data_IF_968673659704
#
_entry.id   IF_968673659704
#
_cell.length_a   1.000
_cell.length_b   1.000
_cell.length_c   1.000
_cell.angle_alpha   90.00
_cell.angle_beta   90.00
_cell.angle_gamma   90.00
#
_symmetry.space_group_name_H-M   'P 1'
#
loop_
_entity.id
_entity.type
_entity.pdbx_description
1 polymer ?
#
# COMPACT_ATOMS: atom_id res chain seq x y z
N UNK A 1 -25.25 0.48 17.92
CA UNK A 1 -23.82 1.09 18.27
C UNK A 1 -23.45 0.68 19.89
N UNK A 2 -23.15 0.77 20.69
CA UNK A 2 -22.56 0.93 22.20
C UNK A 2 -21.40 1.57 22.29
N UNK A 3 -21.51 2.67 23.14
CA UNK A 3 -20.52 3.48 22.88
C UNK A 3 -19.00 3.30 22.81
N UNK A 4 -19.08 1.85 23.31
CA UNK A 4 -17.40 1.16 23.35
C UNK A 4 -17.16 0.74 21.71
N UNK A 5 -18.24 0.29 20.68
CA UNK A 5 -17.72 -0.43 20.12
C UNK A 5 -17.95 1.40 18.64
N UNK A 6 -18.32 2.34 19.18
CA UNK A 6 -18.10 3.40 18.47
C UNK A 6 -16.62 3.95 18.36
N UNK A 7 -16.16 4.00 19.62
CA UNK A 7 -14.82 4.79 19.66
C UNK A 7 -13.93 3.68 19.33
N UNK A 8 -14.08 2.42 19.36
CA UNK A 8 -13.26 1.13 18.58
C UNK A 8 -12.87 1.91 17.75
N UNK A 9 -14.07 1.78 16.91
CA UNK A 9 -13.93 1.74 15.00
C UNK A 9 -13.53 2.84 14.79
N UNK A 10 -13.94 3.88 15.40
CA UNK A 10 -13.00 5.49 15.24
C UNK A 10 -11.95 5.64 15.45
N UNK A 11 -11.62 4.92 16.63
CA UNK A 11 -9.86 4.79 16.85
C UNK A 11 -8.99 4.60 15.65
N UNK A 12 -9.79 2.82 15.21
CA UNK A 12 -9.21 2.14 14.17
C UNK A 12 -8.95 3.12 12.29
N UNK A 13 -10.14 3.50 12.48
CA UNK A 13 -10.22 4.45 11.42
C UNK A 13 -9.48 6.00 11.43
N UNK A 14 -9.10 6.55 12.61
CA UNK A 14 -7.63 7.38 13.16
C UNK A 14 -6.71 6.77 12.91
N UNK A 15 -6.31 5.42 13.12
CA UNK A 15 -5.19 5.05 12.84
C UNK A 15 -4.63 4.82 11.97
N UNK A 16 -5.42 4.14 10.86
CA UNK A 16 -5.40 4.24 9.46
C UNK A 16 -5.10 5.62 8.70
N UNK A 17 -5.97 6.66 9.22
CA UNK A 17 -5.85 7.94 8.94
C UNK A 17 -4.47 8.31 8.99
N UNK A 18 -3.99 8.25 10.29
CA UNK A 18 -2.44 8.64 10.71
C UNK A 18 -1.52 8.09 9.60
N UNK A 19 -1.49 6.57 9.03
CA UNK A 19 -1.30 5.84 8.11
C UNK A 19 -1.27 6.13 7.09
N UNK A 20 -2.45 6.78 6.15
CA UNK A 20 -2.99 7.24 5.34
C UNK A 20 -2.03 8.66 4.66
N UNK A 21 -2.16 9.65 6.05
CA UNK A 21 -1.06 10.68 5.68
C UNK A 21 -0.01 10.72 5.72
N UNK A 22 1.14 9.62 6.08
CA UNK A 22 2.56 9.35 5.75
C UNK A 22 2.45 8.94 4.43
N UNK A 23 1.73 7.68 4.36
CA UNK A 23 2.10 7.28 2.51
C UNK A 23 1.67 8.43 1.73
N UNK A 24 0.72 9.28 2.00
CA UNK A 24 0.55 9.99 0.65
C UNK A 24 1.44 11.13 0.40
N UNK A 25 2.07 11.26 1.54
CA UNK A 25 3.46 12.27 1.46
C UNK A 25 4.48 11.42 0.99
N UNK A 26 4.93 10.05 1.24
CA UNK A 26 6.08 9.60 0.80
C UNK A 26 5.97 8.97 -0.57
N UNK A 27 4.49 8.88 -1.17
CA UNK A 27 4.40 8.22 -2.38
C UNK A 27 4.19 9.10 -3.47
N UNK A 28 4.08 10.29 -3.20
CA UNK A 28 3.06 11.09 -4.07
C UNK A 28 4.35 12.93 -4.10
N UNK A 29 4.00 13.06 -3.05
CA UNK A 29 5.12 14.74 -2.69
C UNK A 29 6.46 14.67 -2.09
N UNK A 30 6.95 13.54 -2.16
CA UNK A 30 8.30 13.20 -1.42
C UNK A 30 9.12 14.11 -2.51
N UNK A 31 9.13 13.20 -3.40
CA UNK A 31 10.08 13.43 -4.91
C UNK A 31 10.23 15.08 -5.31
N UNK A 32 9.12 15.57 -4.70
CA UNK A 32 8.79 16.81 -5.38
C UNK A 32 9.60 17.75 -4.19
N UNK A 33 9.77 17.28 -2.91
CA UNK A 33 10.18 17.81 -1.57
C UNK A 33 12.33 17.57 -2.58
N UNK A 34 12.25 16.57 -2.16
CA UNK A 34 13.53 16.11 -2.40
C UNK A 34 14.42 16.93 -4.04
N UNK A 35 13.67 16.69 -4.90
CA UNK A 35 14.14 17.93 -6.06
C UNK A 35 13.92 18.86 -5.75
N UNK A 36 13.48 19.53 -5.18
CA UNK A 36 13.69 21.35 -4.68
C UNK A 36 14.60 21.51 -4.18
N UNK A 37 15.61 20.60 -3.40
CA UNK A 37 17.41 19.90 -3.42
C UNK A 37 18.48 19.75 -3.80
N UNK A 38 17.85 19.70 -5.32
CA UNK A 38 18.74 19.21 -6.29
C UNK A 38 19.05 17.74 -6.61
N UNK A 39 18.27 16.86 -5.29
CA UNK A 39 18.34 15.76 -5.12
C UNK A 39 17.59 14.97 -6.53
N UNK A 40 18.76 13.85 -7.61
CA UNK A 40 18.51 13.16 -8.31
C UNK A 40 17.33 12.30 -7.97
N UNK A 41 16.80 11.89 -9.05
CA UNK A 41 15.51 10.85 -9.39
C UNK A 41 15.69 9.55 -8.80
N UNK A 42 17.47 9.01 -9.11
CA UNK A 42 18.29 7.29 -8.56
C UNK A 42 18.08 8.38 -6.86
N UNK A 43 18.43 9.35 -6.96
CA UNK A 43 18.62 9.47 -4.97
C UNK A 43 17.34 9.49 -4.58
N UNK A 44 17.15 9.67 -4.77
CA UNK A 44 15.19 10.07 -4.58
C UNK A 44 14.56 8.30 -4.30
N UNK A 45 14.65 7.69 -5.99
CA UNK A 45 13.89 6.25 -5.81
C UNK A 45 14.75 5.46 -4.43
N UNK A 46 16.21 5.20 -4.72
CA UNK A 46 16.57 4.36 -3.29
C UNK A 46 16.20 5.03 -2.32
N UNK A 47 16.34 6.28 -1.37
CA UNK A 47 15.71 6.90 -0.62
C UNK A 47 14.50 6.26 -0.81
N UNK A 48 13.21 6.46 -1.35
CA UNK A 48 11.89 5.75 -0.94
C UNK A 48 12.01 4.46 -0.56
N UNK A 49 12.99 3.63 -1.49
CA UNK A 49 13.03 2.22 -1.39
C UNK A 49 13.50 1.73 0.27
N UNK A 50 14.68 2.70 0.62
CA UNK A 50 14.78 2.11 1.28
C UNK A 50 13.96 2.59 2.64
N UNK A 51 13.34 4.11 2.71
CA UNK A 51 12.57 4.36 3.64
C UNK A 51 11.20 3.37 3.90
N UNK A 52 10.93 2.38 2.66
CA UNK A 52 9.61 1.50 2.68
C UNK A 52 9.91 0.29 3.52
N UNK A 53 11.31 0.01 3.61
CA UNK A 53 12.21 -1.37 3.85
C UNK A 53 11.37 -1.84 5.25
N UNK A 54 10.61 -0.70 6.37
CA UNK A 54 10.30 -1.23 7.69
C UNK A 54 9.22 -2.11 7.08
N UNK A 55 8.00 -1.69 5.72
CA UNK A 55 7.10 -2.25 6.02
C UNK A 55 7.18 -3.81 5.09
N UNK A 56 8.42 -4.06 5.14
CA UNK A 56 8.38 -5.45 4.34
C UNK A 56 9.01 -5.81 5.78
N UNK A 57 9.45 -5.52 6.56
CA UNK A 57 10.12 -6.30 8.08
C UNK A 57 8.97 -6.32 9.09
N UNK A 58 8.21 -5.62 8.59
CA UNK A 58 6.59 -5.19 9.77
C UNK A 58 6.17 -7.08 10.49
N UNK A 59 6.51 -8.02 9.75
CA UNK A 59 6.26 -9.71 10.16
C UNK A 59 6.81 -9.66 11.68
N UNK A 60 8.18 -9.54 11.61
CA UNK A 60 8.66 -9.70 12.46
C UNK A 60 8.53 -8.37 14.11
N UNK A 61 7.77 -7.22 13.28
CA UNK A 61 7.08 -6.50 14.44
C UNK A 61 6.05 -6.95 15.07
N UNK A 62 5.02 -7.69 14.00
CA UNK A 62 4.23 -8.22 14.91
C UNK A 62 4.82 -9.63 15.58
N UNK A 63 5.24 -10.17 14.95
CA UNK A 63 5.85 -11.32 16.08
C UNK A 63 6.07 -10.84 17.48
N UNK A 64 6.94 -9.81 17.68
CA UNK A 64 7.34 -9.18 18.50
C UNK A 64 6.53 -8.37 19.42
N UNK A 65 5.30 -8.37 19.19
CA UNK A 65 4.18 -7.39 19.81
C UNK A 65 3.26 -8.68 20.09
N UNK A 66 3.42 -9.72 19.68
CA UNK A 66 2.17 -10.70 19.89
C UNK A 66 3.31 -11.73 21.25
N UNK A 67 4.61 -11.45 21.45
CA UNK A 67 5.23 -12.49 22.22
C UNK A 67 5.88 -11.33 23.70
N UNK A 68 5.77 -10.35 23.28
CA UNK A 68 6.45 -9.20 24.32
C UNK A 68 5.30 -8.46 24.89
N UNK A 69 5.22 -8.58 25.82
CA UNK A 69 4.29 -7.16 26.72
C UNK A 69 5.53 -6.47 27.22
N UNK A 70 5.05 -5.23 26.15
CA UNK A 70 5.71 -4.24 26.80
C UNK A 70 5.87 -2.96 27.66
N UNK A 71 6.38 -3.01 28.51
CA UNK A 71 6.63 -2.30 30.12
C UNK A 71 5.39 -2.92 31.03
N UNK A 72 4.76 -4.12 30.58
CA UNK A 72 3.72 -4.92 31.44
C UNK A 72 2.15 -4.10 31.18
N UNK A 73 2.36 -3.03 30.05
CA UNK A 73 1.21 -2.41 29.51
C UNK A 73 0.06 -2.81 28.80
N UNK A 74 0.58 -3.57 28.17
CA UNK A 74 0.17 -4.49 26.91
C UNK A 74 0.36 -5.19 25.78
N UNK A 75 0.07 -5.73 24.61
CA UNK A 75 0.67 -6.41 24.06
C UNK A 75 0.29 -5.60 22.32
N UNK A 76 -0.23 -4.50 22.87
CA UNK A 76 -0.69 -3.98 21.33
C UNK A 76 -0.59 -2.51 21.40
N UNK A 77 -1.28 -1.78 22.48
CA UNK A 77 -1.39 -0.37 23.06
C UNK A 77 -0.54 -0.07 23.27
N UNK A 78 0.89 -0.06 24.01
CA UNK A 78 1.96 -0.02 24.01
C UNK A 78 2.79 0.87 22.54
N UNK A 79 2.73 -0.34 21.65
CA UNK A 79 3.50 -0.69 20.67
C UNK A 79 2.92 0.36 20.00
N UNK A 80 1.54 0.44 19.46
CA UNK A 80 0.71 1.62 18.77
C UNK A 80 1.34 2.71 19.19
N UNK A 81 1.35 3.37 20.49
CA UNK A 81 1.66 4.86 20.81
C UNK A 81 3.06 5.19 20.41
N UNK A 82 4.21 3.81 20.91
CA UNK A 82 5.46 3.78 20.42
C UNK A 82 5.86 4.15 19.00
N UNK A 83 5.13 3.29 18.59
CA UNK A 83 5.07 3.40 16.97
C UNK A 83 4.64 5.08 15.92
N UNK A 84 2.98 5.33 16.92
CA UNK A 84 2.91 6.88 16.64
C UNK A 84 4.12 8.09 17.26
N UNK A 85 4.51 7.63 18.29
CA UNK A 85 5.56 8.92 18.59
C UNK A 85 6.93 8.38 18.40
N UNK A 86 7.40 7.21 17.84
CA UNK A 86 8.84 7.37 16.52
C UNK A 86 8.37 8.28 14.97
N UNK A 87 7.26 7.80 14.46
CA UNK A 87 6.70 8.17 13.40
C UNK A 87 6.75 10.04 13.46
N UNK A 88 6.07 10.39 14.26
CA UNK A 88 5.88 11.82 14.82
C UNK A 88 6.78 12.82 15.29
N UNK A 89 7.94 11.82 15.35
CA UNK A 89 9.05 12.16 16.43
C UNK A 89 10.20 12.46 14.89
N UNK A 90 10.09 11.24 13.76
CA UNK A 90 10.82 11.31 13.04
C UNK A 90 10.08 12.73 11.98
N UNK A 91 9.45 12.34 11.53
CA UNK A 91 8.52 13.54 10.94
C UNK A 91 9.23 15.44 11.30
N UNK A 92 9.21 15.30 12.58
CA UNK A 92 9.59 16.54 13.23
C UNK A 92 11.30 16.44 12.82
N UNK A 93 11.76 15.36 13.16
CA UNK A 93 13.73 16.09 12.86
C UNK A 93 13.73 16.10 11.29
N UNK A 94 12.64 15.78 10.30
CA UNK A 94 12.62 16.21 8.73
C UNK A 94 13.58 17.38 8.67
N UNK A 95 12.57 18.42 9.48
CA UNK A 95 12.70 19.46 9.52
C UNK A 95 14.13 20.37 9.58
N UNK A 96 15.34 19.43 10.47
CA UNK A 96 16.49 19.70 10.83
C UNK A 96 17.63 19.76 10.15
N UNK A 97 17.27 19.11 9.16
CA UNK A 97 17.98 17.99 8.31
C UNK A 97 17.91 18.76 6.81
N UNK A 98 19.13 19.01 6.32
CA UNK A 98 19.00 19.84 5.02
C UNK A 98 19.55 18.71 3.98
N UNK A 99 18.19 17.90 2.95
CA UNK A 99 18.81 17.07 2.14
C UNK A 99 20.17 16.93 1.33
N UNK A 100 20.08 18.08 0.78
CA UNK A 100 21.37 18.19 0.18
C UNK A 100 22.92 18.27 0.93
N UNK A 101 22.96 18.43 2.01
CA UNK A 101 24.17 18.54 2.88
C UNK A 101 23.91 17.07 3.29
N UNK A 102 23.09 16.50 4.06
CA UNK A 102 22.99 15.24 5.18
C UNK A 102 21.99 14.09 4.56
N UNK A 103 21.82 13.70 3.12
CA UNK A 103 20.55 12.92 2.53
C UNK A 103 20.95 11.26 3.22
N UNK A 104 21.75 11.02 3.68
CA UNK A 104 22.49 9.99 4.76
C UNK A 104 20.96 9.47 5.93
N UNK A 105 21.45 10.56 6.19
CA UNK A 105 21.10 10.97 7.93
C UNK A 105 19.36 11.28 7.56
N UNK A 106 18.98 12.08 6.43
CA UNK A 106 17.85 11.89 6.34
C UNK A 106 16.89 10.88 6.35
N UNK A 107 17.59 9.34 5.31
CA UNK A 107 17.06 8.68 4.32
C UNK A 107 16.99 7.57 5.99
N UNK A 108 18.00 7.50 6.91
CA UNK A 108 17.99 6.71 8.77
C UNK A 108 16.73 7.50 9.43
N UNK A 109 16.33 9.09 8.96
CA UNK A 109 15.36 9.00 9.98
C UNK A 109 13.63 8.70 9.06
N UNK A 110 13.62 8.78 7.98
CA UNK A 110 12.93 8.44 7.10
C UNK A 110 12.85 7.11 7.48
N UNK A 111 13.76 6.00 7.56
CA UNK A 111 13.65 4.38 7.60
C UNK A 111 12.98 4.32 9.41
N UNK A 112 13.29 5.40 10.43
CA UNK A 112 12.98 5.26 11.29
C UNK A 112 11.29 5.59 11.56
N UNK A 113 11.07 6.61 11.02
CA UNK A 113 9.62 7.23 10.92
C UNK A 113 8.74 6.45 10.43
N UNK A 114 9.23 5.24 8.84
CA UNK A 114 8.24 4.62 8.87
C UNK A 114 8.36 3.12 9.44
N UNK A 115 9.35 2.92 10.17
CA UNK A 115 9.65 1.54 11.46
C UNK A 115 8.21 1.91 12.09
N UNK A 116 8.27 3.86 12.72
CA UNK A 116 7.19 3.75 13.65
C UNK A 116 5.93 3.62 12.97
N UNK A 117 5.65 3.67 12.15
CA UNK A 117 4.31 3.58 11.09
C UNK A 117 4.34 2.31 10.51
N UNK A 118 5.33 1.52 10.26
CA UNK A 118 5.44 -0.34 10.37
C UNK A 118 4.93 -1.23 11.81
N UNK A 119 5.41 -0.55 12.84
CA UNK A 119 5.02 -0.77 14.34
C UNK A 119 3.42 -0.36 14.45
N UNK A 120 2.67 0.50 14.60
CA UNK A 120 1.74 0.87 14.94
C UNK A 120 0.28 0.44 14.23
N UNK A 121 1.08 -0.10 12.77
CA UNK A 121 0.24 -0.30 11.77
C UNK A 121 -0.12 -1.68 11.98
N UNK A 122 0.93 -2.87 12.00
CA UNK A 122 0.67 -4.04 12.61
C UNK A 122 0.10 -4.69 14.00
N UNK A 123 0.42 -3.52 14.66
CA UNK A 123 -0.21 -3.72 15.96
C UNK A 123 -1.64 -3.24 15.69
N UNK A 124 -2.19 -2.57 15.05
CA UNK A 124 -3.61 -1.58 15.07
C UNK A 124 -4.56 -2.71 14.24
N UNK A 125 -3.61 -3.51 13.50
CA UNK A 125 -4.32 -4.67 12.16
C UNK A 125 -4.80 -6.05 13.53
N UNK A 126 -3.75 -6.67 14.37
CA UNK A 126 -3.50 -7.15 15.36
C UNK A 126 -4.92 -6.75 16.44
N UNK A 127 -4.79 -5.37 16.83
CA UNK A 127 -6.06 -5.24 17.60
C UNK A 127 -7.12 -5.38 17.36
N UNK A 128 -7.27 -4.75 15.89
CA UNK A 128 -8.98 -5.20 15.31
C UNK A 128 -9.08 -6.60 14.66
N UNK A 129 -8.38 -7.78 14.92
CA UNK A 129 -8.60 -8.83 14.68
C UNK A 129 -8.89 -9.56 16.28
N UNK A 130 -8.42 -8.44 17.66
CA UNK A 130 -8.46 -9.32 18.34
C UNK A 130 -9.38 -8.82 19.51
N UNK A 131 -10.40 -7.83 18.97
CA UNK A 131 -11.24 -6.90 19.45
C UNK A 131 -12.94 -7.16 18.56
N UNK A 132 -12.59 -7.22 17.07
CA UNK A 132 -13.67 -7.56 16.42
C UNK A 132 -14.49 -8.50 16.40
N UNK A 133 -15.64 -8.73 16.34
CA UNK A 133 -16.74 -9.64 16.14
C UNK A 133 -17.03 -10.18 14.29
N UNK A 134 -17.07 -11.64 14.37
CA UNK A 134 -16.26 -11.73 13.34
C UNK A 134 -17.93 -10.85 12.04
N UNK A 135 -18.63 -11.02 12.74
CA UNK A 135 -20.02 -10.08 11.51
C UNK A 135 -19.65 -8.78 12.00
N UNK A 136 -18.79 -8.08 12.22
CA UNK A 136 -18.44 -6.97 11.87
C UNK A 136 -16.97 -6.32 11.33
N UNK A 137 -16.39 -7.67 10.47
CA UNK A 137 -14.65 -7.67 10.28
C UNK A 137 -14.75 -7.27 9.14
N UNK A 138 -15.32 -7.10 7.98
CA UNK A 138 -15.92 -6.52 6.87
C UNK A 138 -15.95 -4.71 7.06
N UNK A 139 -16.75 -4.52 8.11
CA UNK A 139 -17.30 -3.09 8.54
C UNK A 139 -16.44 -2.62 8.57
N UNK A 140 -15.45 -2.80 9.83
CA UNK A 140 -14.26 -2.58 10.16
C UNK A 140 -13.10 -2.37 9.56
N UNK A 141 -12.84 -3.15 8.41
CA UNK A 141 -12.14 -3.51 7.25
C UNK A 141 -12.51 -2.08 6.49
N UNK A 142 -13.92 -1.71 6.08
CA UNK A 142 -14.52 -0.53 5.60
C UNK A 142 -14.00 1.00 6.04
N UNK A 143 -14.26 0.89 6.86
CA UNK A 143 -13.86 1.90 8.13
C UNK A 143 -12.03 2.46 7.98
N UNK A 144 -11.46 1.06 8.09
CA UNK A 144 -10.28 1.54 8.27
C UNK A 144 -9.51 1.73 6.57
N UNK A 145 -10.12 1.29 5.82
CA UNK A 145 -9.84 1.62 4.48
C UNK A 145 -10.17 3.12 4.21
N UNK A 146 -10.90 3.24 4.36
CA UNK A 146 -12.09 4.70 4.36
C UNK A 146 -11.19 5.82 5.29
N UNK A 147 -10.40 5.35 6.34
CA UNK A 147 -9.42 6.46 6.91
C UNK A 147 -8.36 6.55 6.99
N UNK A 148 -7.41 5.35 5.95
CA UNK A 148 -6.56 5.71 5.32
C UNK A 148 -6.34 6.75 3.51
N UNK A 149 -7.80 6.25 3.04
CA UNK A 149 -7.63 6.78 2.37
C UNK A 149 -8.22 8.44 2.35
N UNK A 150 -8.65 8.58 3.40
CA UNK A 150 -9.11 9.82 3.72
C UNK A 150 -7.94 11.02 4.54
N UNK A 151 -6.55 10.16 4.87
CA UNK A 151 -5.40 10.49 5.17
C UNK A 151 -5.12 10.93 3.73
N UNK A 152 -4.71 10.34 2.91
CA UNK A 152 -3.61 10.31 1.78
C UNK A 152 -4.44 11.51 0.90
N UNK A 153 -5.92 11.53 0.79
CA UNK A 153 -6.24 12.98 0.08
C UNK A 153 -6.30 14.29 0.89
N UNK A 154 -6.40 14.07 2.13
CA UNK A 154 -6.43 15.37 2.97
C UNK A 154 -4.91 15.85 2.90
N UNK A 155 -4.03 14.72 2.81
CA UNK A 155 -2.41 15.53 3.02
C UNK A 155 -2.04 15.85 1.53
N UNK A 156 -2.22 15.40 0.67
CA UNK A 156 -2.03 15.39 -0.91
C UNK A 156 -2.68 16.73 -0.92
N UNK A 157 -3.87 16.99 -0.67
CA UNK A 157 -4.59 18.58 -1.00
C UNK A 157 -3.78 19.54 -0.01
N UNK A 158 -3.22 19.22 1.15
CA UNK A 158 -3.33 20.17 2.05
C UNK A 158 -1.55 20.65 2.23
N UNK A 159 -0.73 19.62 1.56
CA UNK A 159 0.58 19.67 1.64
C UNK A 159 1.30 20.87 0.30
N UNK A 160 0.65 20.89 -0.93
CA UNK A 160 0.64 21.60 -1.92
C UNK A 160 0.44 22.77 -1.80
N UNK A 161 -1.05 23.42 -0.71
CA UNK A 161 -1.14 24.78 -0.20
C UNK A 161 0.22 25.23 0.87
N UNK A 162 0.27 24.11 1.99
CA UNK A 162 1.27 24.33 2.51
C UNK A 162 2.66 24.79 2.47
N UNK A 163 3.47 23.83 1.48
CA UNK A 163 4.74 24.22 1.12
C UNK A 163 4.77 25.39 0.14
N UNK A 164 3.69 25.94 -0.44
CA UNK A 164 3.59 27.42 -1.08
C UNK A 164 3.57 28.38 -0.28
N UNK A 165 2.17 28.29 0.49
CA UNK A 165 2.07 29.35 1.39
C UNK A 165 2.34 29.75 2.69
N UNK A 166 3.42 28.60 3.22
CA UNK A 166 3.97 28.71 4.43
C UNK A 166 5.75 28.18 4.16
N UNK A 167 6.32 26.85 4.81
CA UNK A 167 7.23 26.11 4.08
C UNK A 167 7.00 25.02 4.60
N UNK A 168 8.06 23.93 4.00
CA UNK A 168 8.05 22.71 4.18
C UNK A 168 8.18 21.81 5.51
N UNK A 169 8.73 23.15 6.61
CA UNK A 169 8.34 22.67 8.04
C UNK A 169 6.81 22.68 7.94
N UNK A 170 6.21 23.33 8.05
CA UNK A 170 4.56 23.55 8.40
C UNK A 170 4.15 22.33 7.84
N UNK A 171 4.45 21.74 6.50
CA UNK A 171 4.19 20.50 6.49
C UNK A 171 4.35 19.44 7.16
N UNK A 172 5.95 18.88 7.71
CA UNK A 172 6.17 18.36 8.66
C UNK A 172 5.51 18.31 9.93
N UNK A 173 5.09 19.42 10.25
CA UNK A 173 4.17 19.70 11.49
C UNK A 173 2.82 19.58 11.16
N UNK A 174 2.12 19.18 10.62
CA UNK A 174 0.70 19.08 10.16
C UNK A 174 0.94 17.22 9.75
N UNK A 175 1.86 17.00 9.47
CA UNK A 175 1.87 15.55 9.13
C UNK A 175 2.11 14.54 10.69
N UNK A 176 2.95 15.40 11.78
CA UNK A 176 3.66 14.85 12.88
C UNK A 176 2.14 15.05 14.04
N UNK A 177 0.86 16.14 13.59
CA UNK A 177 -0.06 16.06 14.20
C UNK A 177 -1.19 15.38 13.79
N UNK A 178 -1.09 15.17 12.23
CA UNK A 178 -2.01 13.93 12.18
C UNK A 178 -1.84 12.79 12.61
N UNK A 179 -0.25 12.20 12.72
CA UNK A 179 0.24 11.27 13.28
C UNK A 179 -0.26 11.12 14.91
N UNK A 180 -0.20 12.49 15.89
CA UNK A 180 -0.72 12.19 16.97
C UNK A 180 -2.05 12.03 17.66
N UNK A 181 -2.86 12.23 16.25
CA UNK A 181 -4.72 12.51 16.80
C UNK A 181 -5.18 11.51 17.32
N UNK A 182 -4.39 10.20 16.74
CA UNK A 182 -5.56 8.69 17.36
C UNK A 182 -4.69 8.45 18.94
N UNK A 183 -3.79 9.16 19.69
CA UNK A 183 -3.37 8.58 20.33
C UNK A 183 -4.60 9.07 21.93
N UNK A 184 -4.69 10.03 21.88
CA UNK A 184 -5.82 10.08 22.81
C UNK A 184 -6.93 8.78 23.02
N UNK A 185 -7.32 9.11 21.50
CA UNK A 185 -8.54 7.25 21.42
C UNK A 185 -8.11 6.25 22.02
N UNK A 186 -6.40 6.01 21.46
CA UNK A 186 -6.32 4.69 22.09
C UNK A 186 -5.91 4.52 23.31
N UNK A 187 -5.15 5.79 23.95
CA UNK A 187 -5.27 5.47 25.48
C UNK A 187 -6.99 5.16 26.30
N UNK A 188 -8.09 5.57 25.95
CA UNK A 188 -8.90 5.33 26.03
C UNK A 188 -9.45 3.52 26.19
N UNK A 189 -9.01 3.14 24.68
CA UNK A 189 -9.40 1.82 24.88
C UNK A 189 -8.54 0.60 25.56
N UNK A 190 -9.38 -0.35 25.87
CA UNK A 190 -9.47 -1.55 26.67
C UNK A 190 -8.70 -2.33 25.51
N UNK A 191 -7.72 -2.64 26.23
CA UNK A 191 -6.84 -4.16 25.54
C UNK A 191 -7.32 -5.41 26.51
N UNK A 192 -7.82 -6.46 25.33
CA UNK A 192 -8.45 -7.22 26.17
C UNK A 192 -7.38 -8.49 26.82
N UNK A 193 -7.78 -9.26 27.73
CA UNK A 193 -6.41 -10.32 28.32
C UNK A 193 -6.49 -11.17 27.00
N UNK A 194 -5.27 -11.48 26.42
CA UNK A 194 -4.86 -12.56 25.41
C UNK A 194 -5.59 -13.81 26.22
N UNK A 195 -6.09 -14.48 24.88
CA UNK A 195 -6.24 -16.13 25.07
C UNK A 195 -4.74 -16.74 24.78
N UNK A 196 -4.22 -17.91 25.78
CA UNK A 196 -3.09 -18.20 25.08
C UNK A 196 -2.97 -19.03 24.16
N UNK A 197 -1.65 -18.76 22.83
CA UNK A 197 -1.51 -19.30 21.82
C UNK A 197 -1.90 -19.33 21.01
N UNK A 198 -1.89 -17.79 20.06
CA UNK A 198 -1.60 -17.89 18.46
C UNK A 198 0.24 -17.95 18.58
N UNK A 199 0.81 -19.23 18.20
CA UNK A 199 2.01 -19.30 17.78
C UNK A 199 1.86 -19.01 16.55
N UNK A 200 3.18 -17.91 15.66
CA UNK A 200 3.31 -18.43 14.98
C UNK A 200 4.01 -19.89 13.69
N UNK A 201 3.27 -20.39 12.56
CA UNK A 201 2.93 -21.04 12.47
C UNK A 201 4.24 -21.58 11.43
N UNK A 202 5.63 -21.81 11.15
CA UNK A 202 6.39 -22.13 10.66
C UNK A 202 6.37 -22.82 9.43
N UNK A 203 5.06 -23.62 9.56
CA UNK A 203 4.53 -24.01 8.43
C UNK A 203 3.81 -23.49 7.09
N UNK A 204 4.11 -22.00 7.42
CA UNK A 204 3.00 -21.34 6.35
C UNK A 204 4.83 -20.70 5.48
N UNK A 205 5.40 -21.21 5.63
CA UNK A 205 6.80 -20.75 4.73
C UNK A 205 6.76 -21.75 3.62
N UNK A 206 6.10 -23.05 4.35
CA UNK A 206 6.15 -24.22 3.05
C UNK A 206 4.72 -24.37 2.65
N UNK A 207 4.01 -23.63 2.96
CA UNK A 207 2.79 -23.26 1.55
C UNK A 207 3.53 -22.33 0.40
N UNK A 208 4.59 -21.48 0.64
CA UNK A 208 5.37 -20.82 -0.37
C UNK A 208 6.15 -21.82 -1.72
N UNK A 209 6.34 -23.14 -1.43
CA UNK A 209 7.16 -24.36 -2.35
C UNK A 209 5.57 -24.34 -3.53
N UNK A 210 4.99 -23.87 -3.27
CA UNK A 210 3.49 -24.01 -4.23
C UNK A 210 3.71 -23.03 -5.19
N UNK A 211 4.13 -23.79 -6.70
CA UNK A 211 3.95 -22.85 -7.76
C UNK A 211 3.03 -21.94 -8.00
N UNK A 212 1.55 -22.34 -7.63
CA UNK A 212 0.72 -21.08 -7.88
C UNK A 212 1.19 -19.47 -6.80
N UNK A 213 1.48 -20.07 -5.22
CA UNK A 213 1.88 -19.06 -4.47
C UNK A 213 2.79 -18.28 -5.03
N UNK A 214 4.00 -18.95 -5.41
CA UNK A 214 5.32 -18.60 -6.28
C UNK A 214 4.82 -17.26 -7.08
N UNK A 215 4.18 -17.87 -8.47
CA UNK A 215 3.14 -17.23 -9.49
C UNK A 215 3.05 -15.99 -8.78
N UNK A 216 1.84 -16.35 -7.69
CA UNK A 216 1.23 -15.12 -7.66
C UNK A 216 1.99 -14.31 -6.62
N UNK A 217 2.81 -14.11 -5.74
CA UNK A 217 4.14 -13.58 -5.37
C UNK A 217 4.62 -12.98 -6.23
N UNK A 218 5.33 -13.40 -7.18
CA UNK A 218 5.82 -12.47 -8.68
C UNK A 218 4.98 -11.66 -8.90
N UNK A 219 3.29 -12.03 -9.39
CA UNK A 219 2.81 -11.15 -10.10
C UNK A 219 2.80 -10.18 -9.27
N UNK A 220 2.55 -10.22 -7.88
CA UNK A 220 2.57 -9.28 -6.89
C UNK A 220 3.56 -7.87 -7.07
N UNK A 221 4.75 -8.80 -7.10
CA UNK A 221 6.42 -8.10 -7.71
C UNK A 221 6.03 -7.29 -8.57
N UNK A 222 5.60 -7.79 -9.82
CA UNK A 222 5.73 -7.20 -11.12
C UNK A 222 4.93 -5.99 -11.13
N UNK A 223 3.85 -5.84 -10.58
CA UNK A 223 2.41 -5.31 -10.35
C UNK A 223 2.82 -4.05 -9.75
N UNK A 224 3.41 -4.36 -8.14
CA UNK A 224 4.11 -3.13 -7.53
C UNK A 224 5.04 -2.47 -7.93
N UNK A 225 6.72 -2.81 -8.66
CA UNK A 225 7.31 -2.18 -9.42
C UNK A 225 6.82 -1.41 -10.49
N UNK A 226 5.65 -1.48 -10.86
CA UNK A 226 5.10 -1.08 -12.20
C UNK A 226 4.05 0.04 -11.24
N UNK A 227 3.36 -0.25 -10.54
CA UNK A 227 2.24 0.89 -9.77
C UNK A 227 3.13 2.06 -8.83
N UNK A 228 4.07 1.31 -8.21
CA UNK A 228 4.79 2.15 -7.18
C UNK A 228 5.78 3.27 -8.05
N UNK A 229 6.35 1.96 -8.89
CA UNK A 229 7.51 3.24 -10.18
C UNK A 229 6.92 4.30 -10.55
N UNK A 230 5.82 4.03 -11.49
CA UNK A 230 5.51 5.22 -12.14
C UNK A 230 4.71 6.57 -11.04
N UNK A 231 3.51 5.69 -10.16
CA UNK A 231 3.29 6.74 -9.14
C UNK A 231 3.96 8.21 -8.58
N UNK A 232 5.57 7.21 -8.56
CA UNK A 232 6.84 8.33 -7.88
C UNK A 232 6.57 8.98 -8.72
N UNK A 233 6.87 8.97 -10.29
CA UNK A 233 7.10 9.60 -11.19
C UNK A 233 6.56 11.04 -11.35
N UNK A 234 4.87 10.84 -11.56
CA UNK A 234 3.98 12.17 -12.28
C UNK A 234 4.22 13.35 -11.47
N UNK A 235 4.48 13.38 -10.20
CA UNK A 235 4.60 14.65 -9.91
C UNK A 235 5.79 15.46 -10.43
N UNK A 236 7.40 14.54 -10.08
CA UNK A 236 8.22 15.16 -10.66
C UNK A 236 7.88 15.50 -12.51
N UNK A 237 7.71 14.53 -12.84
CA UNK A 237 7.21 15.02 -14.39
C UNK A 237 6.48 16.20 -15.20
N UNK A 238 5.67 16.02 -13.75
CA UNK A 238 4.60 16.97 -14.67
C UNK A 238 5.21 18.30 -14.08
N UNK A 239 5.51 18.72 -13.03
CA UNK A 239 6.79 19.68 -12.06
C UNK A 239 7.97 20.19 -13.39
N UNK A 240 9.00 19.09 -13.82
CA UNK A 240 10.08 19.31 -14.68
C UNK A 240 9.81 19.74 -16.23
N UNK A 241 8.42 18.98 -16.77
CA UNK A 241 7.86 19.64 -18.09
C UNK A 241 6.93 20.34 -18.28
N UNK A 242 6.46 20.53 -16.81
CA UNK A 242 4.96 21.75 -17.46
C UNK A 242 5.15 23.27 -16.13
N UNK A 243 6.43 22.84 -15.07
CA UNK A 243 6.49 23.91 -14.30
C UNK A 243 5.18 24.18 -13.35
N UNK A 244 4.71 23.06 -13.15
CA UNK A 244 3.09 22.97 -12.47
C UNK A 244 3.75 23.42 -11.07
N UNK A 245 2.56 24.11 -10.29
CA UNK A 245 3.56 24.44 -8.51
C UNK A 245 3.62 23.23 -7.66
N UNK A 246 3.88 23.78 -6.57
CA UNK A 246 3.82 22.44 -5.57
C UNK A 246 1.99 21.88 -4.89
N UNK A 247 1.39 23.32 -5.05
CA UNK A 247 -0.38 23.71 -4.70
C UNK A 247 -0.84 22.48 -6.06
N UNK A 248 -0.51 22.59 -7.37
CA UNK A 248 -0.94 21.88 -8.06
C UNK A 248 -0.96 20.20 -7.96
N UNK A 249 0.30 19.56 -7.80
CA UNK A 249 1.09 18.98 -7.62
C UNK A 249 0.23 17.62 -6.88
N UNK A 250 0.07 18.72 -5.63
CA UNK A 250 -0.65 18.36 -4.31
C UNK A 250 -2.26 17.78 -4.48
N UNK A 251 -2.98 18.50 -5.79
CA UNK A 251 -4.18 18.61 -6.14
C UNK A 251 -3.71 17.25 -7.07
N UNK A 252 -3.13 16.82 -8.18
CA UNK A 252 -2.57 15.99 -8.51
C UNK A 252 -2.41 14.42 -7.86
N UNK A 253 -2.17 14.63 -6.91
CA UNK A 253 -2.05 12.86 -6.14
C UNK A 253 -3.27 12.95 -5.34
N UNK A 254 -4.05 14.51 -4.70
CA UNK A 254 -5.33 13.62 -4.53
C UNK A 254 -6.14 13.33 -5.17
N UNK A 255 -6.10 13.50 -6.57
CA UNK A 255 -6.94 13.22 -7.68
C UNK A 255 -7.06 11.82 -7.85
N UNK A 256 -5.70 11.30 -7.73
CA UNK A 256 -4.95 9.86 -7.81
C UNK A 256 -5.61 9.51 -6.79
N UNK A 257 -5.41 9.93 -5.82
CA UNK A 257 -5.71 8.83 -4.33
C UNK A 257 -7.50 9.16 -4.43
N UNK A 258 -8.63 9.53 -4.95
CA UNK A 258 -9.59 9.35 -4.99
C UNK A 258 -9.84 8.40 -6.18
N UNK A 259 -9.04 8.04 -7.55
CA UNK A 259 -8.91 7.23 -8.08
C UNK A 259 -8.55 6.05 -7.72
N UNK A 260 -7.92 5.65 -6.91
CA UNK A 260 -7.40 4.74 -6.25
C UNK A 260 -8.69 3.75 -5.51
N UNK A 261 -9.67 5.40 -4.08
CA UNK A 261 -10.86 4.79 -3.97
C UNK A 261 -11.52 3.74 -4.67
N UNK A 262 -11.87 5.06 -5.84
CA UNK A 262 -13.03 4.04 -6.94
C UNK A 262 -12.48 2.81 -7.62
N UNK A 263 -11.34 2.56 -8.25
CA UNK A 263 -10.65 1.73 -8.72
C UNK A 263 -10.70 0.45 -7.41
N UNK A 264 -10.31 0.18 -6.33
CA UNK A 264 -10.65 -0.28 -4.89
C UNK A 264 -11.97 -0.92 -5.19
N UNK A 265 -12.50 -0.18 -5.01
CA UNK A 265 -14.44 0.03 -4.26
C UNK A 265 -14.87 -1.06 -5.59
N UNK A 266 -14.21 -0.83 -7.02
CA UNK A 266 -15.23 -1.27 -8.06
C UNK A 266 -14.19 -2.93 -8.24
N UNK A 267 -13.24 -2.39 -8.19
CA UNK A 267 -12.31 -3.94 -8.33
C UNK A 267 -12.84 -5.37 -7.82
N UNK A 268 -13.02 -4.43 -6.22
CA UNK A 268 -13.64 -5.63 -5.10
C UNK A 268 -14.93 -6.11 -5.89
N UNK A 269 -15.96 -5.34 -6.20
CA UNK A 269 -17.70 -5.89 -6.66
C UNK A 269 -16.86 -7.09 -7.94
N UNK A 270 -16.41 -6.12 -8.66
CA UNK A 270 -15.97 -7.05 -10.31
C UNK A 270 -15.37 -8.45 -10.23
N UNK A 271 -14.25 -8.45 -9.15
CA UNK A 271 -13.61 -9.59 -8.77
C UNK A 271 -14.62 -10.51 -8.36
N UNK A 272 -15.90 -10.23 -7.64
CA UNK A 272 -17.26 -11.45 -7.04
C UNK A 272 -17.74 -11.34 -8.45
N UNK A 273 -18.14 -10.33 -9.59
CA UNK A 273 -18.79 -10.97 -10.44
C UNK A 273 -18.23 -11.68 -11.41
N UNK A 274 -16.86 -11.21 -11.66
CA UNK A 274 -16.45 -12.04 -13.37
C UNK A 274 -15.66 -13.24 -12.57
N UNK A 275 -15.01 -13.39 -11.33
CA UNK A 275 -13.96 -14.15 -11.16
C UNK A 275 -12.40 -13.80 -11.62
N UNK A 276 -11.82 -14.28 -10.47
CA UNK A 276 -10.64 -13.69 -9.85
C UNK A 276 -9.45 -13.69 -11.30
N UNK A 277 -9.29 -14.57 -12.48
CA UNK A 277 -8.49 -14.95 -13.62
C UNK A 277 -9.14 -13.66 -14.50
N UNK A 278 -9.91 -13.40 -14.67
CA UNK A 278 -10.71 -12.08 -15.54
C UNK A 278 -10.50 -11.07 -15.10
N UNK A 279 -10.71 -10.57 -13.96
CA UNK A 279 -10.60 -9.67 -12.92
C UNK A 279 -8.83 -8.89 -12.94
N UNK A 280 -7.64 -10.06 -12.59
CA UNK A 280 -6.19 -9.95 -12.48
C UNK A 280 -6.14 -9.59 -14.09
N UNK A 281 -6.82 -10.14 -15.33
CA UNK A 281 -6.04 -9.72 -16.31
C UNK A 281 -6.68 -8.64 -16.61
N UNK A 282 -7.66 -8.10 -16.22
CA UNK A 282 -8.51 -6.71 -16.62
C UNK A 282 -7.41 -5.69 -15.43
N UNK A 283 -7.03 -5.99 -14.53
CA UNK A 283 -6.52 -5.36 -14.00
C UNK A 283 -4.80 -4.72 -14.51
N UNK A 284 -4.12 -5.83 -15.01
CA UNK A 284 -2.84 -5.67 -15.97
C UNK A 284 -3.26 -5.22 -17.35
N UNK A 285 -4.12 -5.48 -17.75
CA UNK A 285 -4.73 -3.83 -19.00
C UNK A 285 -4.71 -3.03 -18.65
N UNK A 286 -5.73 -2.81 -17.50
CA UNK A 286 -6.10 -1.27 -16.76
C UNK A 286 -4.58 -0.33 -16.44
N UNK A 287 -3.67 -1.39 -15.85
CA UNK A 287 -2.19 -0.63 -15.53
C UNK A 287 -0.73 -0.78 -17.14
N UNK A 288 -1.73 -1.59 -17.69
CA UNK A 288 -0.54 -1.34 -19.16
C UNK A 288 -1.11 0.04 -19.58
N UNK A 289 -2.17 0.50 -20.26
CA UNK A 289 -3.24 1.20 -21.05
C UNK A 289 -2.97 2.49 -19.91
N UNK A 290 -3.13 2.60 -18.92
CA UNK A 290 -3.00 3.62 -18.39
C UNK A 290 -1.93 4.48 -18.02
N UNK A 291 -0.84 3.54 -17.66
CA UNK A 291 0.54 3.57 -17.29
C UNK A 291 1.03 4.47 -19.02
N UNK A 292 1.07 3.47 -19.42
CA UNK A 292 1.33 3.79 -21.06
C UNK A 292 0.82 5.08 -21.46
N UNK A 293 -0.05 5.50 -21.45
CA UNK A 293 -1.44 6.92 -21.64
C UNK A 293 -0.40 8.16 -20.99
N UNK A 294 -0.01 8.44 -19.75
CA UNK A 294 0.90 9.11 -18.96
C UNK A 294 2.14 8.94 -19.42
N UNK A 295 2.71 8.70 -20.19
CA UNK A 295 3.91 8.91 -21.49
C UNK A 295 3.45 10.02 -22.15
N UNK A 296 2.25 10.42 -22.45
CA UNK A 296 1.76 10.62 -24.42
C UNK A 296 1.11 12.18 -23.08
N UNK A 297 1.05 12.48 -21.85
CA UNK A 297 0.85 14.07 -21.17
C UNK A 297 1.35 14.39 -21.74
N UNK A 298 0.33 15.74 -22.75
CA UNK A 298 0.78 16.72 -23.43
C UNK A 298 0.78 18.09 -22.90
N UNK A 299 0.04 17.97 -21.76
CA UNK A 299 -0.38 19.66 -21.13
C UNK A 299 -0.14 19.24 -19.47
N UNK A 300 -0.55 19.99 -19.12
CA UNK A 300 -1.09 19.66 -17.45
C UNK A 300 -2.73 19.84 -17.36
N UNK A 301 -3.19 19.94 -18.24
CA UNK A 301 -4.80 19.99 -18.10
C UNK A 301 -5.19 18.57 -19.15
N UNK A 302 -4.77 17.58 -19.39
CA UNK A 302 -4.51 16.27 -19.95
C UNK A 302 -4.12 15.85 -19.04
N UNK A 303 -3.07 16.04 -18.01
CA UNK A 303 -3.01 15.22 -16.44
C UNK A 303 -4.27 14.92 -15.78
N UNK A 304 -5.05 15.77 -15.84
CA UNK A 304 -5.98 15.34 -14.97
C UNK A 304 -6.65 13.94 -15.07
N UNK A 305 -7.49 13.82 -16.19
CA UNK A 305 -8.28 12.38 -16.16
C UNK A 305 -7.29 11.49 -16.25
N UNK A 306 -5.80 11.55 -16.88
CA UNK A 306 -4.82 10.44 -16.89
C UNK A 306 -4.46 9.91 -15.46
N UNK A 307 -4.11 11.19 -14.82
CA UNK A 307 -3.50 10.67 -12.99
C UNK A 307 -4.98 10.29 -12.48
N UNK A 308 -5.78 10.45 -12.70
CA UNK A 308 -7.26 9.84 -12.29
C UNK A 308 -7.55 8.41 -12.64
N UNK A 309 -7.22 8.28 -14.03
CA UNK A 309 -7.96 6.85 -14.58
C UNK A 309 -6.01 5.94 -14.22
N UNK A 310 -4.91 6.85 -14.02
CA UNK A 310 -4.14 5.40 -13.27
C UNK A 310 -4.24 5.11 -11.99
N UNK A 311 -4.76 6.41 -10.89
CA UNK A 311 -5.45 5.97 -9.62
C UNK A 311 -5.95 4.73 -9.56
N UNK A 312 -7.12 4.77 -10.75
CA UNK A 312 -7.72 4.39 -10.82
C UNK A 312 -7.90 2.69 -10.87
N UNK A 313 -6.67 2.30 -11.86
CA UNK A 313 -6.11 0.96 -12.18
C UNK A 313 -5.09 1.09 -10.95
N UNK A 314 -4.87 1.68 -10.31
CA UNK A 314 -3.88 1.17 -9.12
C UNK A 314 -4.56 0.29 -8.42
N UNK A 315 -5.60 1.36 -7.90
CA UNK A 315 -6.49 0.84 -6.78
C UNK A 315 -7.29 -0.64 -7.11
N UNK A 316 -7.64 -1.04 -8.29
CA UNK A 316 -8.33 -2.25 -8.95
C UNK A 316 -7.17 -3.14 -9.13
N UNK A 317 -5.38 -2.49 -9.57
CA UNK A 317 -4.50 -4.04 -9.61
C UNK A 317 -4.63 -4.31 -7.82
N UNK A 318 -4.44 -3.28 -6.56
CA UNK A 318 -3.98 -3.75 -5.67
C UNK A 318 -5.47 -4.46 -5.12
N UNK A 319 -6.66 -4.09 -5.08
CA UNK A 319 -7.83 -4.78 -4.51
C UNK A 319 -7.96 -6.63 -5.32
N UNK A 320 -7.72 -6.53 -6.81
CA UNK A 320 -7.77 -7.76 -7.17
C UNK A 320 -6.50 -8.41 -7.07
N UNK A 321 -5.03 -7.98 -6.51
CA UNK A 321 -3.82 -8.98 -5.68
C UNK A 321 -4.46 -9.12 -4.48
N UNK A 322 -4.97 -8.64 -3.86
CA UNK A 322 -5.54 -9.16 -2.38
C UNK A 322 -6.32 -9.89 -1.78
N UNK A 323 -7.67 -9.75 -3.01
CA UNK A 323 -8.70 -10.47 -3.08
C UNK A 323 -7.91 -12.27 -3.41
N UNK A 324 -7.03 -12.60 -4.48
CA UNK A 324 -6.14 -13.42 -5.29
C UNK A 324 -5.73 -13.84 -3.99
N UNK A 325 -4.86 -12.71 -3.16
CA UNK A 325 -3.98 -13.64 -2.81
C UNK A 325 -4.78 -14.17 -1.19
N UNK A 326 -6.05 -13.73 -0.67
CA UNK A 326 -6.89 -14.42 -0.09
C UNK A 326 -7.42 -15.67 -0.44
N UNK A 327 -8.13 -15.63 -1.74
CA UNK A 327 -8.55 -16.89 -2.27
C UNK A 327 -7.33 -18.06 -2.19
N UNK A 328 -6.31 -18.01 -2.54
CA UNK A 328 -5.07 -18.97 -2.73
C UNK A 328 -4.72 -19.61 -0.90
N UNK A 329 -4.78 -18.48 -0.25
CA UNK A 329 -4.37 -18.71 0.98
C UNK A 329 -5.13 -20.39 1.66
N UNK A 330 -4.20 -21.21 2.42
CA UNK A 330 -5.02 -21.79 3.61
C UNK A 330 -5.20 -21.44 4.71
N UNK A 331 -6.73 -21.50 4.48
CA UNK A 331 -7.46 -20.87 6.02
C UNK A 331 -6.60 -21.24 7.42
N UNK A 332 -5.75 -22.47 7.60
CA UNK A 332 -5.34 -22.92 8.92
C UNK A 332 -4.07 -21.87 8.88
N UNK A 333 -3.57 -20.63 7.89
CA UNK A 333 -2.44 -20.02 8.08
C UNK A 333 -2.68 -18.66 7.41
N UNK A 334 -4.07 -18.53 7.61
CA UNK A 334 -4.48 -17.40 6.21
C UNK A 334 -3.53 -16.03 6.85
N UNK A 335 -3.63 -15.39 8.27
CA UNK A 335 -2.46 -14.29 8.49
C UNK A 335 -1.70 -14.23 8.07
N UNK A 336 -0.52 -15.22 8.44
CA UNK A 336 0.78 -15.32 8.02
C UNK A 336 1.22 -15.59 6.55
N UNK A 337 -0.07 -16.37 5.74
CA UNK A 337 0.74 -16.17 4.49
C UNK A 337 0.27 -15.13 3.46
N UNK A 338 -0.95 -14.47 3.92
CA UNK A 338 -1.49 -13.39 3.71
C UNK A 338 -0.78 -11.97 3.76
N UNK A 339 0.27 -11.79 5.28
CA UNK A 339 1.28 -10.79 5.71
C UNK A 339 2.52 -10.92 4.99
N UNK A 340 2.96 -12.20 4.64
CA UNK A 340 4.04 -12.61 3.46
C UNK A 340 3.85 -12.13 2.30
N UNK A 341 2.44 -12.27 1.64
CA UNK A 341 2.47 -12.11 -0.02
C UNK A 341 2.84 -10.10 0.11
N UNK A 342 2.07 -9.74 1.30
CA UNK A 342 1.96 -8.24 1.76
C UNK A 342 3.69 -7.66 1.54
N UNK A 343 4.32 -8.89 1.92
CA UNK A 343 6.18 -8.23 2.54
C UNK A 343 6.49 -8.06 1.08
N UNK A 344 6.15 -9.30 0.46
CA UNK A 344 6.42 -9.59 -1.14
C UNK A 344 6.42 -8.50 -2.56
N UNK A 345 5.03 -8.15 -1.97
CA UNK A 345 4.15 -6.81 -2.87
C UNK A 345 4.59 -6.13 -2.73
N UNK A 346 5.29 -5.32 -1.23
CA UNK A 346 6.31 -4.26 -0.69
C UNK A 346 7.39 -4.57 -1.39
N UNK A 347 8.17 -5.73 -1.25
CA UNK A 347 9.59 -5.48 -1.92
C UNK A 347 9.28 -5.17 -3.26
N UNK A 348 8.49 -5.78 -4.40
CA UNK A 348 7.90 -5.06 -5.56
C UNK A 348 7.73 -3.44 -5.33
N UNK A 349 7.24 -3.17 -4.35
CA UNK A 349 7.19 -1.50 -4.47
C UNK A 349 8.76 -1.03 -4.45
N UNK A 350 9.33 -1.13 -3.14
CA UNK A 350 10.89 -0.83 -3.47
C UNK A 350 11.40 -0.83 -4.47
N UNK A 351 11.63 -2.11 -4.85
CA UNK A 351 12.30 -1.90 -6.63
C UNK A 351 11.80 -1.09 -7.36
N UNK A 352 10.57 -0.90 -7.56
CA UNK A 352 9.94 0.01 -8.69
C UNK A 352 10.49 1.32 -8.26
N UNK A 353 10.24 1.80 -7.02
CA UNK A 353 10.44 3.41 -6.48
C UNK A 353 12.22 3.39 -6.59
N UNK A 354 13.27 2.28 -6.62
CA UNK A 354 14.21 2.95 -7.02
C UNK A 354 14.63 2.39 -8.50
N UNK A 355 13.87 1.44 -9.44
CA UNK A 355 14.29 1.68 -10.66
C UNK A 355 13.85 2.56 -11.44
N UNK A 356 12.52 3.27 -11.31
CA UNK A 356 11.37 4.16 -11.72
C UNK A 356 12.55 5.35 -11.61
N UNK A 357 13.28 5.37 -10.28
CA UNK A 357 14.30 6.87 -10.39
C UNK A 357 15.68 7.05 -11.37
N UNK A 358 16.03 5.16 -10.87
CA UNK A 358 16.86 5.26 -12.30
C UNK A 358 17.07 5.49 -13.39
N UNK A 359 16.02 4.82 -14.04
CA UNK A 359 15.28 5.13 -15.22
C UNK A 359 14.63 6.14 -15.63
N UNK A 360 14.13 7.09 -14.51
CA UNK A 360 13.84 8.70 -15.21
C UNK A 360 15.13 9.64 -15.21
N UNK A 361 16.25 8.81 -15.01
CA UNK A 361 17.20 10.04 -14.99
C UNK A 361 17.88 9.52 -16.48
N UNK A 362 18.09 8.63 -16.51
CA UNK A 362 18.57 7.51 -17.39
C UNK A 362 18.20 8.08 -19.15
N UNK A 363 16.77 7.56 -19.20
CA UNK A 363 15.92 7.91 -20.68
C UNK A 363 15.11 8.89 -20.52
N UNK A 364 15.06 9.35 -19.33
CA UNK A 364 14.16 10.28 -18.89
C UNK A 364 12.33 9.55 -18.29
N UNK A 365 11.49 10.41 -18.27
CA UNK A 365 10.19 9.78 -17.53
C UNK A 365 8.88 9.31 -18.40
N UNK A 366 9.36 9.90 -19.93
CA UNK A 366 8.74 9.22 -20.48
C UNK A 366 8.55 7.61 -21.43
N UNK A 367 9.93 7.38 -21.46
CA UNK A 367 10.31 6.56 -22.09
C UNK A 367 10.34 5.38 -20.96
N UNK A 368 10.39 5.71 -19.44
CA UNK A 368 10.76 5.15 -18.11
C UNK A 368 9.07 4.66 -17.50
N UNK A 369 7.92 5.48 -18.39
CA UNK A 369 6.46 4.94 -18.52
C UNK A 369 6.39 4.09 -19.02
N UNK A 370 6.48 4.18 -20.59
CA UNK A 370 6.46 3.42 -21.24
C UNK A 370 6.99 1.40 -21.52
N UNK A 371 8.41 1.91 -20.70
CA UNK A 371 9.25 0.57 -20.00
C UNK A 371 8.05 -0.09 -19.31
N UNK A 372 7.93 0.79 -17.85
CA UNK A 372 7.04 0.33 -17.06
C UNK A 372 5.65 -0.70 -17.59
N UNK A 373 5.38 0.41 -18.37
CA UNK A 373 3.90 -0.20 -18.93
C UNK A 373 3.97 -1.61 -19.29
N UNK A 374 5.07 -1.82 -20.67
CA UNK A 374 5.41 -3.14 -20.92
C UNK A 374 5.42 -4.29 -20.16
N UNK A 375 6.05 -3.59 -18.98
CA UNK A 375 6.39 -5.09 -17.98
C UNK A 375 5.13 -5.50 -17.84
N UNK A 376 4.32 -4.91 -17.96
CA UNK A 376 2.66 -5.62 -17.67
C UNK A 376 2.56 -7.01 -18.82
N UNK A 377 3.20 -6.88 -19.87
CA UNK A 377 3.49 -8.08 -20.96
C UNK A 377 3.81 -9.37 -20.60
N UNK A 378 5.10 -9.28 -19.66
CA UNK A 378 5.33 -11.12 -18.88
C UNK A 378 4.70 -11.44 -17.84
N UNK A 379 3.78 -10.16 -16.79
CA UNK A 379 3.24 -10.84 -15.85
C UNK A 379 1.58 -11.43 -16.24
N UNK A 380 1.46 -11.21 -17.40
CA UNK A 380 0.23 -12.10 -18.61
C UNK A 380 0.86 -13.10 -18.50
N UNK A 381 1.85 -13.70 -18.51
CA UNK A 381 2.48 -15.28 -18.67
C UNK A 381 2.14 -15.54 -16.95
N UNK A 382 2.34 -15.52 -16.23
CA UNK A 382 2.30 -15.86 -14.71
C UNK A 382 0.70 -15.63 -14.13
N UNK A 383 -0.34 -15.87 -15.20
CA UNK A 383 -1.85 -15.49 -14.93
C UNK A 383 -1.89 -17.25 -14.92
N UNK A 384 -1.52 -17.93 -16.31
CA UNK A 384 -1.42 -18.84 -16.39
C UNK A 384 -1.08 -20.25 -14.86
N UNK A 385 -0.16 -19.61 -14.64
CA UNK A 385 0.70 -20.58 -13.47
C UNK A 385 -0.37 -20.31 -12.19
N UNK A 386 -0.77 -19.16 -11.98
CA UNK A 386 -1.55 -19.02 -10.91
C UNK A 386 -2.98 -19.67 -11.04
N UNK A 387 -3.45 -19.74 -11.83
CA UNK A 387 -4.62 -20.16 -12.52
C UNK A 387 -4.67 -21.52 -12.62
N UNK A 388 -3.86 -22.45 -13.12
CA UNK A 388 -3.83 -23.82 -13.74
C UNK A 388 -4.86 -24.66 -12.91
N UNK A 389 -4.93 -25.50 -11.83
CA UNK A 389 -5.48 -26.04 -11.61
C UNK A 389 -7.01 -25.69 -11.64
N UNK A 390 -7.47 -24.41 -11.61
CA UNK A 390 -9.01 -24.13 -11.82
C UNK A 390 -9.71 -24.45 -12.88
N UNK A 391 -8.52 -24.78 -14.64
CA UNK A 391 -8.79 -25.16 -15.51
C UNK A 391 -8.82 -26.68 -15.70
N UNK A 392 -8.00 -27.55 -14.96
CA UNK A 392 -8.34 -28.81 -14.64
C UNK A 392 -9.71 -29.46 -14.27
N UNK A 393 -10.03 -28.78 -12.81
CA UNK A 393 -11.45 -28.97 -12.44
C UNK A 393 -12.81 -28.73 -13.00
N UNK A 394 -12.83 -27.34 -14.38
CA UNK A 394 -13.67 -27.61 -15.15
C UNK A 394 -13.79 -28.50 -16.21
N UNK A 395 -12.82 -28.68 -16.67
CA UNK A 395 -12.52 -30.04 -17.28
C UNK A 395 -13.10 -31.34 -17.28
N UNK A 396 -12.44 -31.70 -15.78
CA UNK A 396 -12.91 -32.69 -15.04
C UNK A 396 -14.22 -33.01 -14.82
N UNK A 397 -14.92 -31.78 -14.17
CA UNK A 397 -16.15 -32.75 -13.76
C UNK A 397 -17.77 -31.94 -14.91
N UNK A 398 -16.95 -31.68 -16.19
CA UNK A 398 -17.72 -31.84 -17.57
C UNK A 398 -17.59 -33.34 -18.03
N UNK A 399 -16.23 -33.99 -17.38
CA UNK A 399 -15.89 -35.63 -18.27
C UNK A 399 -17.08 -36.44 -17.23
N UNK A 400 -17.47 -36.09 -16.08
CA UNK A 400 -17.94 -37.26 -14.68
C UNK A 400 -19.22 -36.92 -15.37
N UNK A 401 -19.69 -35.86 -15.73
CA UNK A 401 -21.63 -35.58 -15.93
C UNK A 401 -21.72 -36.25 -17.34
N UNK A 402 -20.57 -36.67 -18.33
CA UNK A 402 -21.20 -36.94 -19.56
C UNK A 402 -21.03 -38.92 -19.17
N UNK A 403 -20.33 -39.52 -18.01
CA UNK A 403 -20.39 -40.61 -18.04
C UNK A 403 -21.59 -41.45 -17.18
N UNK A 404 -22.53 -40.34 -16.43
CA UNK A 404 -23.69 -40.73 -15.67
C UNK A 404 -25.03 -41.01 -16.52
N UNK A 405 -25.21 -41.38 -17.75
CA UNK A 405 -26.23 -41.58 -18.58
C UNK A 405 -26.83 -42.54 -17.55
N UNK A 406 -28.51 -42.89 -17.42
CA UNK A 406 -29.52 -43.12 -16.98
C UNK A 406 -29.00 -45.15 -17.41
N UNK A 407 -29.11 -45.83 -15.97
CA UNK A 407 -29.05 -46.90 -16.60
C UNK A 407 -30.00 -47.35 -16.21
N UNK A 408 -31.25 -47.63 -17.03
CA UNK A 408 -32.43 -48.06 -17.01
C UNK A 408 -32.85 -49.55 -15.98
N UNK A 409 -33.52 -48.99 -14.84
CA UNK A 409 -34.74 -50.38 -14.96
C UNK A 409 -35.67 -49.94 -13.73
#
# INVERSE_FOLDING_TARGET
MTQTKRLRYSTFSMLYFAQGSILGYFTALNAIYLRSFGITMTQIGIFSAMALMPLILKIFLGMLSDRVNLFRLGYRKPYIILGLLIQAGGQLLFMLINPAQSFVLLTMVAFLSLTGMAMYDTCTDGFALDTTPPEDEGTVQGIMVAGRALGIVLISATVGVLSELADWDAVFISLAVMTLLPVPMVLLLKEPSRPPGRNFEWSAFRAFGKKQVVALGLLGIVGFIITSGANQLINPFLQESYGISYMMAGFYAAVWGLGVILGGLTGGRLTDRIGHPKAVKGALMASLVTVFLIAFTASPALAWPLVFLFGLSYGYFETVYFATSMEKTDLRIAASMFAILMAVANIGSGIGLAAGGILSDWIGYRYTFMLLALLNLPAFLLLRAVFRKQADRRTGGQADRRTSGPADK
#
